data_IF_405914173779
#
_entry.id   IF_405914173779
#
_cell.length_a   1.000
_cell.length_b   1.000
_cell.length_c   1.000
_cell.angle_alpha   90.00
_cell.angle_beta   90.00
_cell.angle_gamma   90.00
#
_symmetry.space_group_name_H-M   'P 1'
#
loop_
_entity.id
_entity.type
_entity.pdbx_description
1 polymer ?
#
# COMPACT_ATOMS: atom_id res chain seq x y z
N UNK A 1 -3.28 -21.05 2.00
CA UNK A 1 -3.96 -19.84 2.78
C UNK A 1 -3.69 -20.05 3.97
N UNK A 2 -3.46 -18.73 4.38
CA UNK A 2 -2.56 -18.02 5.64
C UNK A 2 -4.52 -17.51 6.68
N UNK A 3 -4.08 -17.48 7.88
CA UNK A 3 -5.20 -16.93 8.39
C UNK A 3 -5.71 -15.81 8.22
N UNK A 4 -5.23 -14.39 7.57
CA UNK A 4 -5.56 -13.24 7.55
C UNK A 4 -5.24 -12.63 6.10
N UNK A 5 -4.12 -12.80 5.67
CA UNK A 5 -3.76 -12.17 4.55
C UNK A 5 -2.80 -13.19 3.62
N UNK A 6 -3.40 -12.94 2.32
CA UNK A 6 -2.59 -14.38 1.09
C UNK A 6 -2.66 -13.33 -0.06
N UNK A 7 -2.26 -13.93 -1.24
CA UNK A 7 -1.82 -13.33 -2.26
C UNK A 7 -2.94 -12.73 -2.80
N UNK A 8 -4.44 -13.22 -2.67
CA UNK A 8 -5.28 -12.38 -2.98
C UNK A 8 -5.91 -11.08 -2.51
N UNK A 9 -5.25 -10.88 -1.31
CA UNK A 9 -5.37 -9.40 -0.06
C UNK A 9 -4.84 -8.22 -1.16
N UNK A 10 -6.22 -7.93 -1.46
CA UNK A 10 -5.89 -6.50 -1.83
C UNK A 10 -5.37 -5.32 -0.79
N UNK A 11 -4.70 -4.47 -0.69
CA UNK A 11 -3.92 -3.64 0.26
C UNK A 11 -4.29 -2.31 -0.08
N UNK A 12 -5.14 -1.25 0.64
CA UNK A 12 -4.38 0.27 0.57
C UNK A 12 -3.80 0.79 1.75
N UNK A 13 -2.72 1.76 1.21
CA UNK A 13 -1.89 2.82 2.10
C UNK A 13 -2.10 3.48 2.43
N UNK A 14 -2.70 4.25 3.53
CA UNK A 14 -2.82 5.54 4.19
C UNK A 14 -1.63 5.81 4.58
N UNK A 15 -1.41 7.52 4.06
CA UNK A 15 -0.46 8.40 3.84
C UNK A 15 0.38 7.89 2.94
N UNK A 16 0.12 7.30 1.89
CA UNK A 16 0.81 6.80 0.66
C UNK A 16 2.52 7.76 0.53
N UNK A 17 2.35 9.47 0.48
CA UNK A 17 3.27 10.28 -0.33
C UNK A 17 4.21 10.62 0.95
N UNK A 18 3.92 10.16 2.41
CA UNK A 18 4.68 10.42 3.19
C UNK A 18 5.70 9.12 3.25
N UNK A 19 6.67 10.08 4.09
CA UNK A 19 8.01 9.10 4.26
C UNK A 19 8.29 8.02 4.63
N UNK A 20 7.71 7.55 5.71
CA UNK A 20 7.28 6.08 5.94
C UNK A 20 6.26 5.48 4.42
N UNK A 21 5.11 5.66 4.38
CA UNK A 21 4.08 5.26 3.36
C UNK A 21 4.82 5.14 2.46
N UNK A 22 5.52 6.00 2.08
CA UNK A 22 6.34 6.02 0.50
C UNK A 22 7.73 4.71 0.57
N UNK A 23 8.02 4.98 1.95
CA UNK A 23 9.02 3.59 1.99
C UNK A 23 9.00 2.12 2.12
N UNK A 24 7.81 1.86 3.01
CA UNK A 24 7.16 0.79 3.10
C UNK A 24 6.11 0.72 1.85
N UNK A 25 5.86 1.69 0.78
CA UNK A 25 4.70 0.90 0.18
C UNK A 25 5.84 0.65 -1.55
N UNK A 26 6.94 1.33 -1.73
CA UNK A 26 7.49 0.23 -2.64
C UNK A 26 8.06 -0.98 -2.04
N UNK A 27 8.60 -0.82 -0.93
CA UNK A 27 9.02 -2.53 -0.37
C UNK A 27 7.97 -3.19 -0.50
N UNK A 28 6.51 -3.02 -0.23
CA UNK A 28 5.55 -4.20 -0.44
C UNK A 28 5.06 -3.77 -1.58
N UNK A 29 5.63 -3.70 -2.66
CA UNK A 29 5.46 -3.22 -4.32
C UNK A 29 6.67 -4.23 -4.85
N UNK A 30 7.63 -3.97 -4.51
CA UNK A 30 8.88 -5.22 -4.41
C UNK A 30 8.95 -6.48 -4.14
N UNK A 31 8.15 -6.39 -3.06
CA UNK A 31 7.51 -8.06 -2.02
C UNK A 31 6.45 -9.02 -3.07
N UNK A 32 6.28 -8.09 -3.96
CA UNK A 32 4.67 -8.74 -4.75
C UNK A 32 3.62 -8.68 -3.91
N UNK A 33 3.46 -8.11 -3.05
CA UNK A 33 2.06 -7.56 -2.20
C UNK A 33 1.31 -6.56 -3.59
N UNK A 34 -0.33 -7.28 -3.32
CA UNK A 34 -1.08 -6.14 -4.25
C UNK A 34 -1.48 -4.92 -3.60
N UNK A 35 -0.49 -3.71 -3.49
CA UNK A 35 -1.26 -2.67 -2.97
C UNK A 35 -1.89 -1.70 -4.55
N UNK A 36 -3.13 -1.91 -4.22
CA UNK A 36 -3.83 -1.29 -5.08
C UNK A 36 -5.08 0.63 -5.10
N UNK A 37 -4.08 0.87 -4.32
CA UNK A 37 -4.21 2.20 -4.03
C UNK A 37 -3.27 2.87 -2.72
N UNK A 38 -3.23 4.07 -2.97
CA UNK A 38 -2.59 4.87 -1.87
C UNK A 38 -3.66 6.23 -1.59
N UNK A 39 -4.01 6.61 -0.35
CA UNK A 39 -4.27 7.69 -0.24
C UNK A 39 -3.71 8.62 0.90
N UNK A 40 -3.79 10.45 0.68
CA UNK A 40 -3.13 11.17 1.34
C UNK A 40 -4.08 12.48 1.56
N UNK A 41 -4.51 12.46 2.68
CA UNK A 41 -5.31 13.89 2.94
C UNK A 41 -4.92 15.47 2.12
N UNK A 42 -5.72 15.72 1.41
CA UNK A 42 -5.46 16.74 0.72
C UNK A 42 -4.46 16.78 -0.58
N UNK A 43 -4.10 15.60 -1.18
CA UNK A 43 -3.63 15.12 -2.44
C UNK A 43 -4.49 14.16 -3.18
N UNK A 44 -5.71 14.30 -3.16
CA UNK A 44 -6.67 13.41 -4.08
C UNK A 44 -6.72 14.36 -5.53
N UNK A 45 -6.40 12.82 -6.57
CA UNK A 45 -6.45 13.39 -7.80
C UNK A 45 -5.20 13.05 -8.59
N UNK A 46 -3.80 13.04 -7.51
CA UNK A 46 -2.38 13.08 -7.78
C UNK A 46 -2.70 11.81 -7.67
#
# INVERSE_FOLDING_TARGET
MSILIDRSSRVVVHGLTGREGSFHGAAMLDYGTQVVAGMTPGKGGQ
#
